data_IF_265720194257
#
_entry.id   IF_265720194257
#
_cell.length_a   1.000
_cell.length_b   1.000
_cell.length_c   1.000
_cell.angle_alpha   90.00
_cell.angle_beta   90.00
_cell.angle_gamma   90.00
#
_symmetry.space_group_name_H-M   'P 1'
#
loop_
_entity.id
_entity.type
_entity.pdbx_description
1 polymer ?
#
# COMPACT_ATOMS: atom_id res chain seq x y z
N UNK A 1 -0.59 -16.58 3.08
CA UNK A 1 -0.60 -15.53 4.05
C UNK A 1 0.95 -14.32 3.71
N UNK A 2 1.84 -15.28 3.36
CA UNK A 2 3.12 -14.78 3.19
C UNK A 2 2.76 -13.67 1.70
N UNK A 3 2.47 -14.19 0.54
CA UNK A 3 2.00 -13.64 -0.73
C UNK A 3 1.49 -12.50 -0.05
N UNK A 4 0.39 -12.00 0.60
CA UNK A 4 -0.65 -10.78 0.92
C UNK A 4 0.15 -9.95 1.75
N UNK A 5 1.68 -10.44 2.30
CA UNK A 5 1.84 -9.38 2.82
C UNK A 5 3.11 -8.23 3.29
N UNK A 6 2.91 -7.79 1.71
CA UNK A 6 3.41 -6.68 0.86
C UNK A 6 1.84 -5.81 0.57
N UNK A 7 0.73 -6.49 0.13
CA UNK A 7 -0.41 -5.54 -0.25
C UNK A 7 -0.75 -5.02 1.12
N UNK A 8 -0.98 -6.05 2.21
CA UNK A 8 -1.60 -5.59 3.29
C UNK A 8 -0.55 -4.49 4.43
N UNK A 9 0.84 -4.70 3.75
CA UNK A 9 1.40 -3.52 4.31
C UNK A 9 0.87 -2.08 3.89
N UNK A 10 1.05 -2.51 2.26
CA UNK A 10 0.96 -1.10 1.52
C UNK A 10 -0.66 -0.29 2.04
N UNK A 11 -1.20 -1.35 1.97
CA UNK A 11 -2.75 -0.79 2.51
C UNK A 11 -2.80 0.04 3.90
N UNK A 12 -2.20 -0.56 4.95
CA UNK A 12 -2.32 -0.12 6.30
C UNK A 12 -1.24 1.09 6.47
N UNK A 13 -0.09 1.66 5.46
CA UNK A 13 -0.11 2.79 5.28
C UNK A 13 -0.69 3.73 4.55
N UNK A 14 -1.40 3.11 3.72
CA UNK A 14 -2.67 4.09 2.53
C UNK A 14 -3.75 4.87 3.05
N UNK A 15 -4.38 3.52 3.78
CA UNK A 15 -5.60 3.39 4.27
C UNK A 15 -5.67 4.70 5.78
N UNK A 16 -6.79 5.74 5.90
CA UNK A 16 -7.02 5.95 7.13
C UNK A 16 -6.55 5.68 8.27
N UNK A 17 -5.81 6.52 9.04
CA UNK A 17 -5.58 5.95 10.74
C UNK A 17 -3.74 5.82 10.09
N UNK A 18 -3.20 5.59 11.65
CA UNK A 18 -1.52 5.43 11.72
C UNK A 18 -1.42 3.40 11.69
N UNK A 19 -0.27 3.42 10.46
CA UNK A 19 0.05 1.97 10.14
C UNK A 19 0.83 1.59 11.35
N UNK A 20 1.41 0.44 12.08
CA UNK A 20 1.66 -0.25 12.79
C UNK A 20 2.63 -0.98 12.34
N UNK A 21 4.06 -0.90 12.69
CA UNK A 21 5.32 -1.94 12.17
C UNK A 21 5.31 -2.43 13.60
N UNK A 22 5.00 -4.23 13.26
CA UNK A 22 4.91 -4.81 14.38
C UNK A 22 6.76 -5.58 14.35
N UNK A 23 7.32 -5.35 15.58
CA UNK A 23 8.97 -6.17 15.46
C UNK A 23 9.57 -7.41 14.99
N UNK A 24 9.88 -7.37 14.05
CA UNK A 24 10.56 -7.84 12.89
C UNK A 24 9.78 -8.25 11.58
N UNK A 25 9.04 -7.17 11.52
CA UNK A 25 7.88 -7.25 10.25
C UNK A 25 9.12 -6.89 9.07
N UNK A 26 10.00 -5.70 9.68
CA UNK A 26 10.83 -4.97 8.58
C UNK A 26 12.01 -5.89 8.30
N UNK A 27 11.96 -7.06 8.74
CA UNK A 27 13.06 -8.14 8.33
C UNK A 27 12.50 -9.56 7.99
N UNK A 28 11.32 -9.24 7.29
CA UNK A 28 10.40 -10.18 6.52
C UNK A 28 10.28 -11.79 7.54
N UNK A 29 10.31 -11.88 9.33
CA UNK A 29 10.43 -12.51 10.16
C UNK A 29 9.22 -13.17 9.97
N UNK A 30 9.16 -14.42 9.67
CA UNK A 30 7.97 -15.67 8.84
C UNK A 30 7.37 -16.40 9.76
N UNK A 31 7.89 -16.44 11.56
CA UNK A 31 7.40 -16.38 12.61
C UNK A 31 7.01 -15.87 13.65
N UNK A 32 6.13 -16.41 14.60
CA UNK A 32 5.30 -15.30 16.04
C UNK A 32 6.35 -15.08 16.50
N UNK A 33 6.72 -14.36 17.49
CA UNK A 33 7.89 -13.96 18.83
C UNK A 33 6.99 -14.50 19.56
N UNK A 34 8.21 -14.95 20.68
CA UNK A 34 8.20 -15.59 21.56
C UNK A 34 7.16 -14.89 22.92
N UNK A 35 5.98 -14.99 23.30
CA UNK A 35 5.21 -14.12 24.06
C UNK A 35 6.23 -13.95 25.71
N UNK A 36 7.01 -15.24 26.16
CA UNK A 36 7.45 -15.02 27.75
C UNK A 36 8.54 -15.04 27.73
N UNK A 37 9.24 -15.39 26.39
CA UNK A 37 10.48 -15.67 26.43
C UNK A 37 11.78 -14.63 25.52
N UNK A 38 13.03 -14.54 25.54
CA UNK A 38 13.59 -14.27 24.66
C UNK A 38 13.93 -14.78 23.17
N UNK A 39 13.19 -14.00 22.36
CA UNK A 39 13.04 -14.25 20.89
C UNK A 39 14.49 -13.38 20.03
N UNK A 40 14.95 -13.86 19.10
CA UNK A 40 16.30 -13.31 18.31
C UNK A 40 15.42 -12.53 17.17
N UNK A 41 15.33 -11.57 16.72
CA UNK A 41 14.69 -11.43 15.05
C UNK A 41 16.36 -11.26 14.42
N UNK A 42 16.49 -11.74 13.31
CA UNK A 42 17.16 -11.53 12.20
C UNK A 42 17.66 -10.40 11.82
N UNK A 43 18.86 -9.41 11.85
CA UNK A 43 18.31 -8.02 11.08
C UNK A 43 19.04 -7.93 9.43
N UNK A 44 18.22 -8.66 8.77
CA UNK A 44 18.74 -8.80 7.65
C UNK A 44 17.43 -8.17 6.58
N UNK A 45 18.12 -7.22 6.22
CA UNK A 45 17.27 -6.38 4.82
C UNK A 45 16.98 -7.35 3.83
N UNK A 46 15.68 -7.86 3.97
CA UNK A 46 14.90 -8.07 2.35
C UNK A 46 13.91 -7.46 2.27
N UNK A 47 12.63 -7.92 1.09
CA UNK A 47 11.67 -7.49 0.76
C UNK A 47 11.17 -6.54 1.21
N UNK A 48 10.48 -6.89 2.77
CA UNK A 48 9.76 -5.30 3.61
C UNK A 48 10.32 -4.27 3.97
N UNK A 49 11.60 -4.22 4.19
CA UNK A 49 12.87 -2.99 4.46
C UNK A 49 12.53 -1.82 3.51
N UNK A 50 12.56 -1.87 2.56
CA UNK A 50 12.89 -1.03 1.02
C UNK A 50 11.33 -0.46 0.73
N UNK A 51 10.28 -1.52 1.41
CA UNK A 51 8.90 -1.05 0.76
C UNK A 51 8.10 -0.55 2.02
N UNK A 52 8.87 -0.77 3.07
CA UNK A 52 8.69 0.12 4.52
C UNK A 52 8.92 1.85 4.92
N UNK A 53 10.30 1.43 3.86
CA UNK A 53 11.00 2.85 3.90
C UNK A 53 10.09 3.87 2.95
N UNK A 54 10.01 3.23 1.43
CA UNK A 54 9.17 4.12 0.40
C UNK A 54 8.04 4.62 1.29
N UNK A 55 7.00 3.41 1.89
CA UNK A 55 5.59 3.63 2.34
C UNK A 55 5.72 5.04 3.33
N UNK A 56 6.87 4.63 3.96
CA UNK A 56 6.81 5.91 5.08
C UNK A 56 7.25 6.90 5.17
N UNK A 57 7.90 6.99 3.65
CA UNK A 57 8.40 8.55 3.19
C UNK A 57 7.30 8.75 2.64
N UNK A 58 6.17 8.33 2.07
CA UNK A 58 5.15 8.74 1.21
C UNK A 58 3.97 9.29 2.23
N UNK A 59 3.79 8.57 3.32
CA UNK A 59 2.85 8.86 4.66
C UNK A 59 3.57 9.95 5.42
N UNK A 60 5.03 10.41 5.29
CA UNK A 60 5.24 11.87 6.22
C UNK A 60 5.35 12.77 4.91
N UNK A 61 5.57 12.57 3.33
CA UNK A 61 5.66 13.67 2.57
C UNK A 61 4.23 14.13 2.15
N UNK A 62 2.98 13.23 2.01
CA UNK A 62 1.73 13.32 1.12
C UNK A 62 0.84 13.95 2.02
N UNK A 63 0.22 15.45 1.54
CA UNK A 63 -1.13 15.45 2.80
C UNK A 63 -1.90 14.14 2.15
N UNK A 64 -2.65 13.90 1.31
CA UNK A 64 -3.37 13.31 1.27
C UNK A 64 -3.57 11.62 2.06
N UNK A 65 -1.92 11.44 2.39
CA UNK A 65 -2.08 10.32 3.07
C UNK A 65 -2.58 10.74 5.10
N UNK A 66 -2.46 12.30 5.05
CA UNK A 66 -2.41 12.91 6.49
C UNK A 66 -3.81 12.10 7.54
N UNK A 67 -3.64 11.93 8.40
CA UNK A 67 -4.26 11.37 9.83
C UNK A 67 -5.03 12.13 10.51
N UNK A 68 -5.87 12.02 11.65
CA UNK A 68 -6.37 12.56 12.81
C UNK A 68 -7.68 13.85 12.47
N UNK A 69 -6.91 14.75 13.23
CA UNK A 69 -7.76 16.33 13.10
C UNK A 69 -7.72 16.55 11.34
N UNK A 70 -6.53 16.76 11.17
CA UNK A 70 -6.39 17.19 9.81
C UNK A 70 -6.57 15.84 8.24
N UNK A 71 -7.01 14.77 8.91
CA UNK A 71 -7.37 13.57 7.79
C UNK A 71 -7.40 14.33 6.32
N UNK A 72 -7.24 13.44 5.50
CA UNK A 72 -7.44 13.55 3.90
C UNK A 72 -8.84 12.94 3.90
N UNK A 73 -9.59 12.96 3.03
CA UNK A 73 -10.62 12.35 2.36
C UNK A 73 -10.77 11.18 2.26
N UNK A 74 -11.48 10.36 1.94
CA UNK A 74 -11.35 8.88 1.64
C UNK A 74 -12.58 8.49 0.93
N UNK A 75 -12.19 7.91 -0.30
CA UNK A 75 -13.75 7.59 -0.96
C UNK A 75 -13.20 6.33 -1.49
N UNK A 76 -13.71 5.35 -1.12
CA UNK A 76 -13.63 3.59 -2.05
C UNK A 76 -14.08 4.00 -3.62
N UNK A 77 -14.08 3.41 -4.48
CA UNK A 77 -13.94 3.25 -5.94
C UNK A 77 -14.70 2.12 -5.82
N UNK A 78 -15.67 1.61 -6.32
CA UNK A 78 -16.55 0.02 -7.40
C UNK A 78 -16.14 -0.14 -7.95
N UNK A 79 -14.97 -1.00 -8.14
CA UNK A 79 -14.77 -1.59 -9.68
C UNK A 79 -15.78 -3.17 -10.06
N UNK A 80 -16.92 -3.76 -9.17
CA UNK A 80 -17.83 -4.79 -9.63
C UNK A 80 -16.73 -5.78 -9.63
N UNK A 81 -15.38 -5.65 -8.36
CA UNK A 81 -15.06 -6.93 -8.50
C UNK A 81 -14.25 -7.30 -6.98
N UNK A 82 -15.19 -8.29 -6.64
CA UNK A 82 -14.75 -8.26 -5.03
C UNK A 82 -13.32 -8.47 -4.83
N UNK A 83 -12.67 -9.16 -5.91
CA UNK A 83 -11.23 -9.02 -5.15
C UNK A 83 -10.31 -7.99 -5.33
N UNK A 84 -11.01 -7.02 -5.80
CA UNK A 84 -10.04 -5.58 -6.09
C UNK A 84 -10.65 -4.57 -5.26
N UNK A 85 -9.90 -4.03 -4.37
CA UNK A 85 -9.81 -2.66 -3.59
C UNK A 85 -9.35 -1.61 -4.01
N UNK A 86 -10.43 -0.52 -4.56
CA UNK A 86 -9.80 0.71 -5.12
C UNK A 86 -9.97 1.79 -3.71
N UNK A 87 -9.55 2.44 -3.65
CA UNK A 87 -9.58 4.25 -3.00
C UNK A 87 -8.71 5.11 -3.61
N UNK A 88 -9.38 6.21 -3.42
CA UNK A 88 -8.89 7.30 -3.39
C UNK A 88 -8.87 8.66 -1.70
N UNK A 89 -7.55 9.12 -1.82
CA UNK A 89 -7.17 9.51 -0.95
C UNK A 89 -7.01 11.59 -1.18
N UNK A 90 -7.46 12.21 -1.12
CA UNK A 90 -7.79 13.89 -1.19
C UNK A 90 -6.73 14.98 0.09
N UNK A 91 -6.29 15.91 -0.33
CA UNK A 91 -5.83 16.62 0.28
C UNK A 91 -4.84 17.82 -0.45
N UNK A 92 -4.98 18.89 -0.18
CA UNK A 92 -4.48 20.11 -0.47
C UNK A 92 -3.96 20.17 -1.95
N UNK A 93 -4.82 19.90 -2.95
CA UNK A 93 -4.36 19.54 -4.41
C UNK A 93 -4.09 18.59 -4.15
N UNK A 94 -3.36 17.43 -3.43
CA UNK A 94 -2.35 16.28 -3.94
C UNK A 94 -3.81 15.17 -3.82
N UNK A 95 -3.46 14.07 -4.39
CA UNK A 95 -4.42 12.56 -4.56
C UNK A 95 -3.33 11.86 -4.51
N UNK A 96 -3.88 10.55 -4.00
CA UNK A 96 -2.92 9.05 -3.83
C UNK A 96 -4.22 8.32 -4.16
N UNK A 97 -3.91 7.33 -4.90
CA UNK A 97 -4.90 6.19 -5.25
C UNK A 97 -4.65 4.57 -5.08
N UNK A 98 -4.77 4.04 -4.29
CA UNK A 98 -4.54 2.76 -4.21
C UNK A 98 -5.14 1.76 -4.81
N UNK A 99 -4.41 1.18 -5.56
CA UNK A 99 -5.76 -0.33 -6.05
C UNK A 99 -4.63 -2.07 -5.56
N UNK A 100 -5.38 -2.66 -5.25
CA UNK A 100 -5.00 -4.27 -4.44
C UNK A 100 -5.34 -5.02 -5.11
N UNK A 101 -4.61 -6.15 -5.42
CA UNK A 101 -5.42 -7.59 -5.73
C UNK A 101 -5.60 -8.25 -4.53
N UNK A 102 -6.67 -8.47 -4.15
CA UNK A 102 -7.02 -9.53 -2.68
C UNK A 102 -6.83 -11.14 -3.10
N UNK A 103 -6.23 -11.71 -4.63
CA UNK A 103 -6.46 -12.50 -4.67
C UNK A 103 -5.42 -13.68 -5.27
N UNK A 104 -5.35 -14.66 -5.45
CA UNK A 104 -4.65 -15.03 -6.04
C UNK A 104 -4.32 -15.16 -7.64
N UNK A 105 -5.17 -15.12 -8.51
CA UNK A 105 -5.56 -14.21 -9.79
C UNK A 105 -4.98 -13.03 -10.39
N UNK A 106 -4.39 -13.04 -11.66
CA UNK A 106 -4.28 -11.73 -12.19
C UNK A 106 -5.53 -11.20 -12.32
N UNK A 107 -5.80 -9.80 -11.72
CA UNK A 107 -7.00 -9.23 -12.25
C UNK A 107 -6.91 -8.04 -13.13
N UNK A 108 -8.11 -7.78 -14.13
CA UNK A 108 -7.73 -6.38 -14.67
C UNK A 108 -8.55 -5.55 -14.16
N UNK A 109 -8.71 -3.87 -14.03
CA UNK A 109 -9.37 -3.01 -13.88
C UNK A 109 -8.87 -1.79 -14.71
N UNK A 110 -10.15 -0.51 -14.37
CA UNK A 110 -10.29 0.66 -15.46
C UNK A 110 -9.59 1.70 -14.13
N UNK A 111 -8.45 1.86 -14.42
CA UNK A 111 -8.65 2.83 -13.27
C UNK A 111 -9.25 4.49 -13.56
N UNK A 112 -9.61 5.36 -12.37
CA UNK A 112 -10.11 6.88 -12.60
C UNK A 112 -9.54 7.79 -13.43
N UNK A 113 -8.53 8.00 -13.61
CA UNK A 113 -7.35 8.72 -14.38
C UNK A 113 -6.37 8.35 -14.68
N UNK A 114 -5.63 8.76 -15.69
CA UNK A 114 -4.81 8.76 -16.73
C UNK A 114 -2.91 9.76 -16.02
N UNK A 115 -1.98 9.76 -16.10
CA UNK A 115 -1.24 10.28 -15.65
C UNK A 115 -0.73 10.83 -14.81
N UNK A 116 -1.19 9.69 -13.48
CA UNK A 116 -0.92 9.13 -11.94
C UNK A 116 0.90 9.06 -12.22
N UNK A 117 1.22 9.20 -10.77
CA UNK A 117 3.03 8.57 -11.14
C UNK A 117 2.44 7.23 -10.12
N UNK A 118 3.20 5.82 -10.14
CA UNK A 118 3.10 5.30 -9.48
C UNK A 118 4.41 5.06 -8.87
N UNK A 119 3.84 5.30 -7.43
CA UNK A 119 5.18 5.57 -6.64
C UNK A 119 6.22 4.20 -6.57
N UNK A 120 6.12 3.16 -6.51
CA UNK A 120 6.56 2.02 -6.52
C UNK A 120 8.02 1.64 -7.71
N UNK A 121 7.20 2.07 -8.96
CA UNK A 121 7.93 2.21 -10.27
C UNK A 121 8.72 3.83 -10.87
N UNK A 122 8.03 4.71 -10.05
CA UNK A 122 8.22 5.98 -10.75
C UNK A 122 7.84 6.55 -12.22
N UNK A 123 6.82 5.21 -12.55
CA UNK A 123 6.61 5.78 -13.97
C UNK A 123 5.38 6.42 -13.85
N UNK A 124 4.61 7.20 -15.24
CA UNK A 124 3.92 7.43 -15.49
C UNK A 124 2.44 6.46 -15.75
N UNK A 125 1.60 6.54 -15.24
CA UNK A 125 0.60 5.23 -15.77
C UNK A 125 -0.45 6.29 -17.03
N UNK A 126 -0.17 5.74 -18.28
CA UNK A 126 -0.87 6.59 -19.05
C UNK A 126 -2.37 5.58 -19.62
N UNK A 127 -2.63 4.40 -19.47
CA UNK A 127 -3.13 3.76 -19.41
C UNK A 127 -4.23 3.60 -19.06
N UNK A 128 -5.64 3.66 -19.15
CA UNK A 128 -6.35 3.35 -18.51
C UNK A 128 -7.05 1.77 -17.89
N UNK A 129 -6.25 1.28 -17.98
CA UNK A 129 -6.60 0.09 -18.18
C UNK A 129 -5.27 -0.50 -17.32
N UNK A 130 -5.62 -1.31 -15.99
CA UNK A 130 -4.31 -1.68 -15.24
C UNK A 130 -4.68 -3.33 -15.20
N UNK A 131 -3.63 -3.94 -14.99
CA UNK A 131 -3.36 -5.62 -14.56
C UNK A 131 -2.62 -5.22 -13.68
N UNK A 132 -3.16 -6.24 -12.66
CA UNK A 132 -2.45 -6.54 -11.31
C UNK A 132 -2.39 -8.16 -10.99
N UNK A 133 -0.90 -8.45 -10.53
CA UNK A 133 -0.75 -9.27 -10.57
C UNK A 133 -1.08 -10.15 -9.29
N UNK A 134 -1.11 -11.33 -8.49
CA UNK A 134 -2.00 -12.01 -7.45
C UNK A 134 -1.43 -11.49 -6.10
N UNK A 135 -2.37 -10.79 -5.24
CA UNK A 135 -1.90 -10.30 -4.40
C UNK A 135 -0.58 -8.63 -4.93
N UNK A 136 -0.79 -8.16 -5.71
CA UNK A 136 -0.02 -7.14 -6.27
C UNK A 136 -0.51 -5.97 -5.78
N UNK A 137 -0.02 -4.82 -6.06
CA UNK A 137 -0.61 -3.43 -5.79
C UNK A 137 -0.11 -2.14 -6.26
N UNK A 138 -0.56 -1.42 -6.75
CA UNK A 138 0.03 -0.28 -7.07
C UNK A 138 -0.52 1.17 -6.54
N UNK A 139 0.11 2.14 -6.08
CA UNK A 139 -0.32 3.81 -5.60
C UNK A 139 0.07 4.92 -6.15
N UNK A 140 -0.74 4.92 -7.05
CA UNK A 140 -1.00 6.08 -7.54
C UNK A 140 -0.43 7.37 -7.58
N UNK A 141 -0.07 8.47 -7.53
CA UNK A 141 0.39 9.63 -6.78
C UNK A 141 -0.23 10.73 -8.15
N UNK A 142 -0.90 11.32 -7.54
CA UNK A 142 -1.22 13.09 -8.52
C UNK A 142 -0.64 14.27 -7.54
N UNK A 143 -0.53 15.20 -8.27
CA UNK A 143 0.09 16.38 -7.73
C UNK A 143 -1.30 17.41 -8.43
#
# INVERSE_FOLDING_TARGET
>A
MKDAAEVLTALSFVAPGMPLIYSGQEYDLDHRLLFFEKDQIPHTKKIMWPLLEKLGQLKNSNPALNGGKNAASHKIIDTNNSKILVFKREKDGHTVTFLGNFSSTIENLKIPSVGAVDYASGEIEYSKNISLEPWGFRILVEK
#
